data_IF_909780393826
#
_entry.id   IF_909780393826
#
_cell.length_a   1.000
_cell.length_b   1.000
_cell.length_c   1.000
_cell.angle_alpha   90.00
_cell.angle_beta   90.00
_cell.angle_gamma   90.00
#
_symmetry.space_group_name_H-M   'P 1'
#
loop_
_entity.id
_entity.type
_entity.pdbx_description
1 polymer ?
#
# COMPACT_ATOMS: atom_id res chain seq x y z
N UNK A 1 -2.58 -62.79 22.76
CA UNK A 1 -4.11 -63.38 22.86
C UNK A 1 -4.47 -62.69 21.10
N UNK A 2 -3.91 -64.29 20.26
CA UNK A 2 -4.23 -64.02 18.88
C UNK A 2 -4.83 -63.82 17.97
N UNK A 3 -5.78 -62.58 18.03
CA UNK A 3 -6.79 -62.87 17.03
C UNK A 3 -6.87 -63.05 15.73
N UNK A 4 -5.36 -62.36 15.27
CA UNK A 4 -5.29 -62.91 14.14
C UNK A 4 -5.04 -64.26 13.34
N UNK A 5 -4.86 -65.28 14.28
CA UNK A 5 -4.95 -66.59 14.05
C UNK A 5 -5.97 -67.50 13.37
N UNK A 6 -7.08 -67.03 12.92
CA UNK A 6 -7.83 -67.49 12.82
C UNK A 6 -8.71 -67.17 11.15
N UNK A 7 -8.22 -66.32 10.40
CA UNK A 7 -8.20 -65.80 9.36
C UNK A 7 -7.78 -66.63 8.35
N UNK A 8 -8.48 -66.81 6.90
CA UNK A 8 -7.49 -67.58 5.63
C UNK A 8 -6.57 -66.36 5.73
N UNK A 9 -5.54 -67.14 5.10
CA UNK A 9 -4.38 -66.21 4.03
C UNK A 9 -4.68 -65.06 2.87
N UNK A 10 -5.85 -65.48 2.37
CA UNK A 10 -6.66 -65.10 1.40
C UNK A 10 -6.84 -63.75 2.17
N UNK A 11 -7.76 -63.86 2.82
CA UNK A 11 -8.18 -62.76 4.26
C UNK A 11 -7.25 -61.63 4.07
N UNK A 12 -6.35 -62.17 4.80
CA UNK A 12 -5.39 -61.11 5.73
C UNK A 12 -4.76 -60.76 4.18
N UNK A 13 -4.37 -61.35 3.08
CA UNK A 13 -4.16 -60.33 1.93
C UNK A 13 -4.92 -59.40 1.49
N UNK A 14 -5.88 -59.44 1.79
CA UNK A 14 -7.27 -58.42 1.39
C UNK A 14 -7.08 -57.36 2.26
N UNK A 15 -7.45 -57.80 3.54
CA UNK A 15 -7.20 -56.76 4.37
C UNK A 15 -6.37 -56.04 4.57
N UNK A 16 -4.77 -56.22 4.25
CA UNK A 16 -3.53 -55.70 3.95
C UNK A 16 -3.88 -54.58 2.75
N UNK A 17 -4.31 -55.30 1.18
CA UNK A 17 -4.20 -54.30 0.50
C UNK A 17 -5.69 -53.16 -0.02
N UNK A 18 -6.28 -53.63 0.65
CA UNK A 18 -7.80 -52.55 1.59
C UNK A 18 -7.26 -51.43 2.66
N UNK A 19 -6.73 -51.94 3.40
CA UNK A 19 -5.94 -50.67 4.50
C UNK A 19 -4.88 -49.91 3.88
N UNK A 20 -3.53 -50.67 2.57
CA UNK A 20 -3.20 -49.46 2.25
C UNK A 20 -3.57 -48.29 1.11
N UNK A 21 -5.02 -49.13 0.69
CA UNK A 21 -5.54 -48.08 -0.37
C UNK A 21 -6.24 -47.34 0.46
N UNK A 22 -6.71 -47.47 1.49
CA UNK A 22 -7.55 -45.96 2.68
C UNK A 22 -6.43 -45.18 2.91
N UNK A 23 -4.94 -45.83 3.24
CA UNK A 23 -4.01 -45.12 3.72
C UNK A 23 -3.56 -44.11 2.61
N UNK A 24 -3.34 -44.66 1.74
CA UNK A 24 -2.77 -44.08 0.49
C UNK A 24 -3.96 -42.93 0.04
N UNK A 25 -4.70 -43.10 0.30
CA UNK A 25 -6.13 -41.98 -0.19
C UNK A 25 -6.59 -41.12 1.14
N UNK A 26 -6.06 -41.51 2.43
CA UNK A 26 -6.02 -40.58 3.53
C UNK A 26 -5.10 -39.43 2.93
N UNK A 27 -3.70 -40.09 2.66
CA UNK A 27 -2.62 -39.17 2.64
C UNK A 27 -2.57 -38.31 1.62
N UNK A 28 -3.30 -39.10 0.22
CA UNK A 28 -3.72 -37.83 -0.66
C UNK A 28 -4.59 -36.73 -0.37
N UNK A 29 -6.01 -37.26 0.08
CA UNK A 29 -6.90 -35.91 0.52
C UNK A 29 -5.91 -35.01 1.39
N UNK A 30 -4.94 -35.43 2.67
CA UNK A 30 -3.96 -34.72 3.13
C UNK A 30 -3.73 -33.90 2.74
N UNK A 31 -2.70 -34.49 1.77
CA UNK A 31 -2.10 -33.25 0.76
C UNK A 31 -2.64 -32.43 -0.44
N UNK A 32 -3.85 -32.56 -0.58
CA UNK A 32 -4.63 -32.04 -1.31
C UNK A 32 -5.30 -30.91 -0.57
N UNK A 33 -5.52 -31.04 0.55
CA UNK A 33 -5.85 -29.85 1.53
C UNK A 33 -5.04 -29.11 1.74
N UNK A 34 -3.84 -29.84 2.42
CA UNK A 34 -2.80 -28.90 2.95
C UNK A 34 -2.37 -27.65 1.30
N UNK A 35 -2.36 -28.44 0.08
CA UNK A 35 -1.86 -27.45 -0.82
C UNK A 35 -3.03 -26.65 -1.31
N UNK A 36 -4.08 -26.81 -1.12
CA UNK A 36 -5.21 -25.90 -1.27
C UNK A 36 -5.57 -24.83 -0.53
N UNK A 37 -4.60 -25.24 0.94
CA UNK A 37 -4.35 -24.39 2.16
C UNK A 37 -3.38 -23.27 1.92
N UNK A 38 -2.60 -23.75 1.19
CA UNK A 38 -1.23 -22.75 0.86
C UNK A 38 -1.71 -21.63 -0.56
N UNK A 39 -2.42 -22.57 -1.67
CA UNK A 39 -2.89 -21.40 -2.41
C UNK A 39 -3.55 -20.53 -2.06
N UNK A 40 -4.21 -21.05 -0.90
CA UNK A 40 -5.35 -19.52 -0.61
C UNK A 40 -4.77 -18.52 0.24
N UNK A 41 -3.50 -18.68 0.90
CA UNK A 41 -3.06 -17.49 1.37
C UNK A 41 -2.09 -17.11 0.81
N UNK A 42 -1.29 -17.73 0.19
CA UNK A 42 -0.15 -16.77 -1.33
C UNK A 42 -1.25 -16.06 -1.66
N UNK A 43 -2.43 -16.31 -2.51
CA UNK A 43 -3.62 -15.63 -3.04
C UNK A 43 -3.68 -14.79 -2.50
N UNK A 44 -3.99 -14.33 -1.01
CA UNK A 44 -4.49 -13.47 -0.28
C UNK A 44 -3.20 -12.41 -0.11
N UNK A 45 -2.00 -12.94 -0.13
CA UNK A 45 -1.16 -11.98 0.38
C UNK A 45 -0.40 -11.16 -0.98
N UNK A 46 -0.23 -12.13 -2.25
CA UNK A 46 -0.33 -11.35 -3.45
C UNK A 46 -1.17 -10.65 -4.03
N UNK A 47 -2.36 -10.70 -3.49
CA UNK A 47 -3.47 -9.50 -3.65
C UNK A 47 -3.19 -8.23 -2.96
N UNK A 48 -2.71 -8.64 -1.79
CA UNK A 48 -2.63 -6.92 -0.83
C UNK A 48 -1.51 -6.58 -0.59
N UNK A 49 -0.43 -7.30 -1.25
CA UNK A 49 0.80 -6.71 -1.63
C UNK A 49 0.63 -5.49 -3.27
N UNK A 50 -0.29 -6.45 -4.30
CA UNK A 50 -0.08 -5.56 -5.35
C UNK A 50 -0.67 -4.15 -5.04
N UNK A 51 -2.12 -4.18 -4.21
CA UNK A 51 -2.88 -3.54 -3.59
C UNK A 51 -2.15 -2.16 -2.96
N UNK A 52 -1.37 -2.58 -1.89
CA UNK A 52 -0.31 -1.80 -1.18
C UNK A 52 0.65 -0.68 -2.86
N UNK A 53 1.18 -1.59 -3.15
CA UNK A 53 1.90 -0.76 -4.79
C UNK A 53 0.70 -0.01 -5.66
N UNK A 54 -0.33 -0.30 -5.71
CA UNK A 54 -1.16 0.73 -6.45
C UNK A 54 -1.38 1.62 -5.76
N UNK A 55 -1.98 1.74 -4.59
CA UNK A 55 -1.86 2.69 -3.44
C UNK A 55 -0.96 3.60 -3.32
N UNK A 56 0.21 3.56 -3.14
CA UNK A 56 1.86 3.81 -3.07
C UNK A 56 1.72 4.86 -4.58
N UNK A 57 1.55 3.98 -5.46
CA UNK A 57 1.55 5.11 -6.78
C UNK A 57 0.34 5.87 -6.93
N UNK A 58 -0.46 5.88 -6.61
CA UNK A 58 -1.78 6.92 -6.69
C UNK A 58 -1.61 8.02 -5.67
N UNK A 59 -0.58 7.67 -4.68
CA UNK A 59 -0.66 8.74 -3.56
C UNK A 59 0.28 9.40 -4.37
N UNK A 60 1.36 8.97 -5.13
CA UNK A 60 2.40 10.05 -5.31
C UNK A 60 2.06 10.07 -6.69
N UNK A 61 1.02 10.10 -7.13
CA UNK A 61 0.34 10.40 -8.36
C UNK A 61 -0.22 11.48 -7.40
N UNK A 62 -1.15 11.95 -6.94
CA UNK A 62 -1.72 12.75 -6.05
C UNK A 62 -1.20 13.99 -5.56
N UNK A 63 0.16 13.28 -4.45
CA UNK A 63 1.09 14.39 -4.40
C UNK A 63 1.53 15.23 -5.44
N UNK A 64 2.23 14.48 -6.67
CA UNK A 64 2.44 15.10 -7.93
C UNK A 64 1.33 16.44 -8.58
N UNK A 65 0.30 16.33 -8.43
CA UNK A 65 -1.05 16.95 -9.06
C UNK A 65 -0.89 18.06 -7.81
N UNK A 66 -1.02 17.75 -6.65
CA UNK A 66 -0.61 18.98 -5.65
C UNK A 66 0.33 20.26 -6.18
N UNK A 67 1.60 19.45 -5.88
CA UNK A 67 2.83 20.39 -6.26
C UNK A 67 2.46 20.80 -7.83
N UNK A 68 1.92 20.58 -8.94
CA UNK A 68 1.70 21.34 -10.34
C UNK A 68 0.73 22.09 -9.55
N UNK A 69 -0.47 21.61 -9.17
CA UNK A 69 -1.40 22.66 -8.71
C UNK A 69 -0.90 23.74 -7.97
N UNK A 70 0.24 23.90 -6.71
CA UNK A 70 1.00 24.37 -6.06
C UNK A 70 1.51 25.88 -7.46
N UNK A 71 2.31 24.97 -8.37
CA UNK A 71 3.03 25.64 -9.30
C UNK A 71 2.18 26.80 -10.16
N UNK A 72 0.70 25.75 -10.35
CA UNK A 72 -0.07 26.64 -11.53
C UNK A 72 -0.72 28.44 -10.76
N UNK A 73 -1.00 27.90 -9.58
CA UNK A 73 -1.37 29.23 -8.39
C UNK A 73 0.04 30.18 -8.58
N UNK A 74 1.29 30.05 -8.35
CA UNK A 74 2.39 30.67 -8.34
C UNK A 74 2.38 31.39 -9.85
N UNK A 75 2.17 30.72 -10.71
CA UNK A 75 2.29 31.22 -12.14
C UNK A 75 1.24 32.13 -12.50
N UNK A 76 0.03 31.87 -11.86
CA UNK A 76 -1.14 33.13 -12.37
C UNK A 76 -1.31 33.65 -11.18
N UNK A 77 -0.64 34.52 -10.68
CA UNK A 77 -0.47 35.32 -9.47
C UNK A 77 -1.09 36.37 -9.94
N UNK A 78 -1.04 37.09 -10.71
CA UNK A 78 -2.06 38.06 -11.47
C UNK A 78 -3.68 37.61 -11.67
N UNK A 79 -3.72 36.65 -11.79
CA UNK A 79 -5.34 36.40 -11.76
C UNK A 79 -5.93 35.86 -10.77
N UNK A 80 -6.24 36.98 -9.65
CA UNK A 80 -6.76 36.23 -8.67
C UNK A 80 -8.00 35.44 -8.90
N UNK A 81 -9.16 35.10 -9.86
CA UNK A 81 -9.95 34.54 -9.84
C UNK A 81 -9.59 33.38 -10.31
N UNK A 82 -8.69 33.04 -11.48
CA UNK A 82 -7.87 31.42 -11.27
C UNK A 82 -7.28 30.96 -10.27
N UNK A 83 -6.59 32.03 -9.56
CA UNK A 83 -6.11 31.62 -8.00
C UNK A 83 -6.76 31.23 -6.91
N UNK A 84 -8.24 31.85 -6.74
CA UNK A 84 -8.80 31.04 -5.70
C UNK A 84 -9.65 29.69 -6.34
N UNK A 85 -9.91 29.38 -8.04
CA UNK A 85 -10.12 28.23 -8.49
C UNK A 85 -9.05 27.26 -8.46
N UNK A 86 -8.17 27.33 -8.20
CA UNK A 86 -6.98 26.71 -7.99
C UNK A 86 -6.70 26.34 -6.76
N UNK A 87 -6.85 26.99 -5.58
CA UNK A 87 -6.70 26.92 -4.37
C UNK A 87 -8.05 26.31 -3.91
N UNK A 88 -9.02 26.61 -4.51
CA UNK A 88 -10.29 25.10 -3.91
C UNK A 88 -9.65 23.96 -4.77
N UNK A 89 -9.12 23.35 -6.23
CA UNK A 89 -8.67 22.13 -6.75
C UNK A 89 -7.59 21.76 -5.83
N UNK A 90 -7.11 22.52 -5.29
CA UNK A 90 -5.71 21.93 -4.47
C UNK A 90 -5.99 21.43 -2.98
N UNK A 91 -6.78 22.79 -2.32
CA UNK A 91 -7.65 21.89 -1.42
C UNK A 91 -8.46 20.87 -1.40
N UNK A 92 -9.28 20.35 -2.22
CA UNK A 92 -9.92 19.07 -2.50
C UNK A 92 -8.86 17.83 -2.67
N UNK A 93 -7.57 18.17 -3.47
CA UNK A 93 -6.56 17.15 -3.91
C UNK A 93 -6.04 17.00 -2.14
N UNK A 94 -5.90 17.84 -1.56
CA UNK A 94 -5.14 17.69 -0.56
C UNK A 94 -6.17 16.92 0.28
N UNK A 95 -7.48 16.67 0.39
CA UNK A 95 -8.38 16.55 1.55
C UNK A 95 -8.40 15.30 0.73
N UNK A 96 -8.32 14.69 -0.36
CA UNK A 96 -8.27 13.21 -1.11
C UNK A 96 -7.27 12.63 -0.91
N UNK A 97 -6.19 12.88 -0.63
CA UNK A 97 -4.78 12.63 -0.19
C UNK A 97 -4.51 12.01 0.74
N UNK A 98 -5.00 12.96 2.14
CA UNK A 98 -5.52 12.48 3.35
C UNK A 98 -6.17 11.47 3.65
N UNK A 99 -7.53 11.63 3.08
CA UNK A 99 -8.64 10.63 3.04
C UNK A 99 -7.76 8.98 2.55
N UNK A 100 -7.05 9.34 1.78
CA UNK A 100 -6.84 8.13 1.32
C UNK A 100 -5.22 7.15 1.94
N UNK A 101 -4.24 8.02 2.87
CA UNK A 101 -3.66 7.83 3.31
C UNK A 101 -4.23 7.46 4.81
N UNK A 102 -5.41 7.48 5.31
CA UNK A 102 -6.23 7.18 6.80
C UNK A 102 -6.42 5.65 6.34
N UNK A 103 -7.02 5.41 4.99
CA UNK A 103 -8.09 4.25 4.42
C UNK A 103 -6.52 3.28 4.41
N UNK A 104 -5.27 3.70 3.54
CA UNK A 104 -4.51 2.65 3.30
C UNK A 104 -3.70 2.29 5.11
N UNK A 105 -3.51 3.65 5.71
CA UNK A 105 -3.64 3.17 7.17
C UNK A 105 -4.35 2.21 7.88
N UNK A 106 -5.49 2.24 7.99
CA UNK A 106 -6.31 1.28 8.51
C UNK A 106 -6.46 -0.40 7.83
N UNK A 107 -6.26 -0.30 6.59
CA UNK A 107 -5.78 -1.73 6.13
C UNK A 107 -5.01 -2.21 6.53
N UNK A 108 -3.26 -1.26 7.04
CA UNK A 108 -2.27 -1.90 7.21
C UNK A 108 -2.04 -2.00 8.45
N UNK A 109 -3.30 -1.82 9.28
CA UNK A 109 -2.77 -1.02 10.87
C UNK A 109 -1.99 -2.81 11.56
N UNK A 110 -2.05 -3.85 11.05
CA UNK A 110 -0.87 -4.97 11.57
C UNK A 110 0.59 -4.69 11.78
N UNK A 111 1.17 -3.91 10.50
CA UNK A 111 2.23 -3.36 10.33
C UNK A 111 2.85 -2.28 10.45
N UNK A 112 3.26 -2.13 11.93
CA UNK A 112 3.75 -1.01 12.84
C UNK A 112 4.34 -0.13 12.02
N UNK A 113 5.62 -0.64 11.50
CA UNK A 113 6.69 0.26 10.31
C UNK A 113 5.81 0.70 9.34
N UNK A 114 4.87 0.49 8.85
CA UNK A 114 4.21 1.17 7.63
C UNK A 114 3.28 2.06 8.41
N UNK A 115 2.25 2.08 9.03
CA UNK A 115 1.63 2.76 10.19
C UNK A 115 2.46 3.74 10.53
N UNK A 116 3.81 3.52 10.93
CA UNK A 116 4.48 4.58 11.54
C UNK A 116 5.04 5.56 10.24
N UNK A 117 5.65 4.86 8.53
CA UNK A 117 5.86 5.83 7.55
C UNK A 117 4.78 6.87 7.28
N UNK A 118 3.34 5.86 7.33
CA UNK A 118 2.06 6.57 6.73
C UNK A 118 1.33 8.21 7.80
N UNK A 119 2.16 7.77 9.48
CA UNK A 119 1.92 9.16 10.19
C UNK A 119 3.04 9.98 9.77
N UNK A 120 4.26 9.69 9.81
CA UNK A 120 5.16 10.81 9.38
C UNK A 120 4.82 11.56 7.62
N UNK A 121 4.24 10.47 7.14
CA UNK A 121 3.73 11.16 5.88
C UNK A 121 2.79 12.21 5.75
N UNK A 122 1.86 11.96 7.28
CA UNK A 122 0.62 12.84 7.52
C UNK A 122 1.04 14.29 8.18
N UNK A 123 2.64 14.00 8.87
CA UNK A 123 2.76 15.38 9.31
C UNK A 123 3.72 16.39 8.45
N UNK A 124 4.74 15.14 7.63
CA UNK A 124 4.89 16.48 6.79
C UNK A 124 4.18 17.04 5.62
N UNK A 125 2.77 16.66 5.42
CA UNK A 125 2.00 17.19 4.29
C UNK A 125 1.21 18.35 5.77
N UNK A 126 1.43 18.14 6.59
CA UNK A 126 0.72 19.00 7.56
C UNK A 126 1.27 20.31 7.59
N UNK A 127 2.76 20.10 7.64
CA UNK A 127 3.95 20.82 7.86
C UNK A 127 4.25 21.57 6.80
N UNK A 128 3.62 21.17 5.43
CA UNK A 128 3.38 21.57 4.14
C UNK A 128 2.61 22.38 3.94
N UNK A 129 1.16 22.18 3.79
CA UNK A 129 0.23 22.85 4.02
C UNK A 129 0.01 24.09 5.03
N UNK A 130 0.68 24.15 6.29
CA UNK A 130 0.63 24.84 7.28
C UNK A 130 1.10 26.38 6.81
N UNK A 131 2.54 25.86 6.34
CA UNK A 131 3.34 26.49 5.32
C UNK A 131 2.74 27.29 4.16
N UNK A 132 2.00 26.72 3.20
CA UNK A 132 1.89 27.17 1.83
C UNK A 132 0.27 28.19 1.81
N UNK A 133 -0.66 27.49 2.59
CA UNK A 133 -1.72 27.99 2.85
C UNK A 133 -1.68 29.93 2.65
N UNK A 134 -0.82 30.58 3.74
CA UNK A 134 -0.92 31.39 3.72
C UNK A 134 -0.40 32.04 2.58
N UNK A 135 0.95 31.75 2.06
CA UNK A 135 1.71 32.13 0.74
C UNK A 135 0.53 32.26 -0.40
N UNK A 136 -0.60 30.85 -0.67
CA UNK A 136 -1.55 31.23 -1.51
C UNK A 136 -2.72 32.62 -1.03
N UNK A 137 -3.15 33.03 -0.06
CA UNK A 137 -3.42 33.99 0.54
C UNK A 137 -3.15 35.52 -0.14
N UNK A 138 -1.40 35.84 0.41
CA UNK A 138 -1.09 36.52 0.01
C UNK A 138 -0.91 36.42 -1.85
N UNK A 139 -0.81 35.85 -2.28
CA UNK A 139 -0.60 35.39 -3.83
C UNK A 139 -2.45 35.84 -4.08
N UNK A 140 -3.37 35.37 -4.10
CA UNK A 140 -5.05 35.65 -4.59
C UNK A 140 -4.76 36.87 -4.18
N UNK A 141 -4.94 37.82 -2.39
CA UNK A 141 -5.05 39.16 -2.63
C UNK A 141 -3.82 39.93 -3.06
N UNK A 142 -2.81 39.54 -4.26
CA UNK A 142 -1.91 40.42 -4.74
C UNK A 142 -0.66 41.40 -3.64
N UNK A 143 -0.68 40.39 -2.86
CA UNK A 143 0.10 41.36 -2.09
C UNK A 143 1.62 40.88 -2.30
N UNK A 144 1.67 39.40 -2.79
CA UNK A 144 2.85 38.55 -3.14
C UNK A 144 2.83 38.00 -4.98
N UNK A 145 4.09 38.18 -5.59
CA UNK A 145 4.19 37.87 -7.09
C UNK A 145 4.73 36.33 -7.11
N UNK A 146 4.80 35.91 -7.79
CA UNK A 146 4.90 35.05 -8.58
C UNK A 146 6.55 34.16 -8.14
N UNK A 147 7.44 35.68 -8.13
CA UNK A 147 8.89 34.99 -7.98
C UNK A 147 8.95 35.01 -6.37
N UNK A 148 8.24 35.70 -5.41
CA UNK A 148 8.14 35.56 -3.89
C UNK A 148 7.35 33.99 -3.55
N UNK A 149 6.39 34.41 -4.08
CA UNK A 149 5.78 32.76 -3.97
C UNK A 149 6.34 31.36 -4.42
N UNK A 150 7.50 31.60 -5.54
CA UNK A 150 7.93 30.42 -5.64
C UNK A 150 8.96 30.19 -4.75
N UNK A 151 9.57 31.30 -4.46
CA UNK A 151 10.92 31.04 -3.57
C UNK A 151 10.15 30.70 -1.97
N UNK A 152 9.17 31.14 -1.38
CA UNK A 152 8.36 30.60 0.02
C UNK A 152 8.49 28.85 -0.82
N UNK A 153 7.62 28.57 -1.57
CA UNK A 153 7.31 27.19 -1.86
C UNK A 153 8.45 26.60 -2.60
N UNK A 154 9.82 26.90 -2.74
CA UNK A 154 10.99 25.87 -2.75
C UNK A 154 11.52 25.80 -1.31
N UNK A 155 11.64 26.84 -0.41
CA UNK A 155 11.52 26.47 0.60
C UNK A 155 10.85 25.21 1.41
N UNK A 156 9.66 24.96 1.08
CA UNK A 156 8.44 24.18 1.79
C UNK A 156 8.56 22.77 1.13
N UNK A 157 9.42 22.34 -0.33
CA UNK A 157 9.69 20.95 -1.03
C UNK A 157 10.29 20.33 -0.19
N UNK A 158 10.72 20.32 0.78
CA UNK A 158 11.76 19.91 1.78
C UNK A 158 10.33 18.66 1.82
N UNK A 159 9.42 19.33 2.63
CA UNK A 159 8.26 18.41 3.06
C UNK A 159 7.52 17.30 2.26
N UNK A 160 7.48 17.83 1.00
CA UNK A 160 6.79 17.23 -0.31
C UNK A 160 7.98 15.89 -0.89
N UNK A 161 9.23 16.43 -1.02
CA UNK A 161 10.20 15.94 -0.81
C UNK A 161 10.32 14.08 0.12
N UNK A 162 10.41 14.83 1.39
CA UNK A 162 10.40 13.56 2.48
C UNK A 162 8.95 12.74 2.12
N UNK A 163 7.63 13.14 1.96
CA UNK A 163 6.57 12.51 1.59
C UNK A 163 6.89 11.72 0.41
N UNK A 164 7.12 12.04 -0.42
CA UNK A 164 7.26 10.76 -1.91
C UNK A 164 8.88 9.99 -1.50
N UNK A 165 9.51 10.06 -0.82
CA UNK A 165 10.42 9.09 -0.19
C UNK A 165 10.15 7.70 0.74
N UNK A 166 9.32 8.29 1.66
CA UNK A 166 8.23 7.50 2.27
C UNK A 166 7.71 6.62 1.44
N UNK A 167 6.72 7.26 0.35
CA UNK A 167 6.23 6.61 -0.27
C UNK A 167 6.83 5.14 -1.41
N UNK A 168 7.68 5.85 -1.45
CA UNK A 168 8.52 5.27 -2.24
C UNK A 168 9.45 3.80 -1.71
N UNK A 169 9.86 4.54 -0.26
CA UNK A 169 10.30 3.42 0.37
C UNK A 169 9.56 2.02 0.80
N UNK A 170 8.03 2.29 1.15
CA UNK A 170 7.05 1.65 1.47
C UNK A 170 6.55 0.68 0.20
N UNK A 171 6.76 1.56 -1.01
CA UNK A 171 6.84 0.79 -2.03
C UNK A 171 7.78 -0.43 -2.50
N UNK A 172 8.81 -0.37 -2.44
CA UNK A 172 10.15 -1.47 -2.01
C UNK A 172 10.35 -2.14 -1.65
N UNK A 173 9.39 -1.35 -0.34
CA UNK A 173 9.12 -3.12 1.00
C UNK A 173 7.78 -3.50 0.21
N UNK A 174 7.23 -3.43 0.32
CA UNK A 174 6.30 -4.27 -0.53
C UNK A 174 6.45 -5.02 -1.92
N UNK A 175 7.58 -4.67 -3.01
CA UNK A 175 8.08 -5.21 -3.65
C UNK A 175 8.96 -6.41 -3.37
N UNK A 176 10.41 -6.18 -1.98
CA UNK A 176 10.59 -7.02 -1.45
C UNK A 176 10.08 -8.12 -1.03
N UNK A 177 9.13 -7.56 -0.31
CA UNK A 177 8.17 -9.16 0.28
C UNK A 177 7.46 -10.06 -0.60
N UNK A 178 7.05 -9.71 -1.65
CA UNK A 178 6.56 -10.16 -2.83
C UNK A 178 7.78 -11.26 -3.66
N UNK A 179 8.79 -10.55 -3.93
CA UNK A 179 9.83 -11.27 -4.49
C UNK A 179 10.28 -12.27 -3.20
N UNK A 180 10.39 -12.58 -2.00
CA UNK A 180 10.30 -13.35 -1.10
C UNK A 180 9.63 -14.04 -0.93
N UNK A 181 8.36 -14.20 -0.91
CA UNK A 181 7.08 -14.97 -1.18
C UNK A 181 7.39 -15.81 -2.46
N UNK A 182 7.58 -15.03 -3.19
CA UNK A 182 8.02 -16.03 -4.62
C UNK A 182 8.94 -16.97 -4.89
N UNK A 183 9.90 -16.27 -4.32
CA UNK A 183 11.38 -17.67 -3.74
C UNK A 183 11.04 -18.68 -2.82
N UNK A 184 10.21 -18.41 -1.72
CA UNK A 184 10.05 -19.74 -0.89
C UNK A 184 8.30 -20.77 -1.78
N UNK A 185 8.28 -20.23 -2.78
CA UNK A 185 7.16 -21.16 -3.67
C UNK A 185 8.21 -22.35 -4.56
N UNK A 186 9.38 -21.33 -4.90
CA UNK A 186 10.10 -22.37 -5.76
C UNK A 186 11.21 -23.46 -5.48
N UNK A 187 11.02 -23.35 -3.89
CA UNK A 187 12.34 -24.16 -2.87
C UNK A 187 11.54 -25.10 -2.76
#
# INVERSE_FOLDING_TARGET
>A
MNALGRFSIRTRLYFGTVFSLILLVVIGAMGYVALDRTRGTLQVLFSERVQTLTDMSELRTTLGDLRRTEKDIIINFNNSVEVSALRESWAKTLTSLRKRLADVRQVQSGDAEFVASIDKSLDEIKQYETGISPIFEKIEGAQLDGAGGGAYADRLKVHMEATDKLFSSLADSARAQMDEARAGVES
#
